data_IF_383767289506
#
_entry.id   IF_383767289506
#
_cell.length_a   1.000
_cell.length_b   1.000
_cell.length_c   1.000
_cell.angle_alpha   90.00
_cell.angle_beta   90.00
_cell.angle_gamma   90.00
#
_symmetry.space_group_name_H-M   'P 1'
#
loop_
_entity.id
_entity.type
_entity.pdbx_description
1 polymer ?
#
# COMPACT_ATOMS: atom_id res chain seq x y z
N UNK A 1 6.85 30.04 2.23
CA UNK A 1 5.86 29.75 1.72
C UNK A 1 4.99 28.80 3.02
N UNK A 2 3.77 28.86 3.38
CA UNK A 2 2.97 28.73 4.65
C UNK A 2 1.89 27.56 3.68
N UNK A 3 2.08 26.60 4.93
CA UNK A 3 1.01 25.13 4.52
C UNK A 3 -0.62 25.46 5.14
N UNK A 4 -1.34 25.12 4.42
CA UNK A 4 -2.50 24.84 5.23
C UNK A 4 -3.20 24.92 6.69
N UNK A 5 -1.91 24.27 7.51
CA UNK A 5 -2.16 23.63 8.30
C UNK A 5 -1.30 25.06 9.41
N UNK A 6 -0.54 26.03 8.78
CA UNK A 6 -0.33 26.90 9.38
C UNK A 6 1.07 26.78 9.58
N UNK A 7 1.91 25.97 9.27
CA UNK A 7 3.16 25.92 9.67
C UNK A 7 4.06 26.69 8.05
N UNK A 8 4.93 26.97 8.42
CA UNK A 8 5.85 28.06 7.67
C UNK A 8 6.71 26.78 7.37
N UNK A 9 6.50 26.77 5.89
CA UNK A 9 7.71 25.67 5.16
C UNK A 9 8.49 26.06 4.54
N UNK A 10 9.74 25.38 5.30
CA UNK A 10 11.42 25.65 4.69
C UNK A 10 11.62 24.91 3.88
N UNK A 11 12.44 25.07 2.67
CA UNK A 11 12.93 24.40 1.60
C UNK A 11 14.00 23.13 2.27
N UNK A 12 14.27 23.02 3.28
CA UNK A 12 14.71 21.23 3.55
C UNK A 12 13.52 20.66 4.60
N UNK A 13 12.25 21.43 4.41
CA UNK A 13 11.47 20.41 4.90
C UNK A 13 10.32 19.56 4.41
N UNK A 14 11.51 19.49 2.84
CA UNK A 14 10.24 18.85 2.23
C UNK A 14 9.13 17.59 2.64
N UNK A 15 9.54 16.90 3.90
CA UNK A 15 9.08 15.81 4.22
C UNK A 15 7.29 16.76 5.09
N UNK A 16 7.26 18.00 5.39
CA UNK A 16 6.39 18.36 5.94
C UNK A 16 4.96 17.98 4.74
N UNK A 17 5.13 18.17 3.43
CA UNK A 17 4.28 17.88 3.06
C UNK A 17 3.69 16.59 2.58
N UNK A 18 3.96 15.14 3.17
CA UNK A 18 3.36 14.07 2.92
C UNK A 18 2.94 13.87 4.57
N UNK A 19 3.64 14.49 5.25
CA UNK A 19 3.17 14.17 6.55
C UNK A 19 2.25 15.29 7.59
N UNK A 20 1.80 16.45 6.50
CA UNK A 20 1.11 17.60 7.10
C UNK A 20 -0.35 16.95 7.53
N UNK A 21 -1.32 17.29 8.87
CA UNK A 21 -2.26 16.91 9.38
C UNK A 21 -2.92 17.30 8.53
N UNK A 22 -3.14 18.53 7.60
CA UNK A 22 -3.97 18.90 6.34
C UNK A 22 -4.13 18.24 4.95
N UNK A 23 -3.15 17.20 5.11
CA UNK A 23 -3.49 16.08 4.28
C UNK A 23 -4.00 14.46 4.10
N UNK A 24 -4.13 14.48 5.72
CA UNK A 24 -4.79 13.35 6.34
C UNK A 24 -5.52 12.44 5.52
N UNK A 25 -7.04 13.28 5.09
CA UNK A 25 -7.74 12.75 4.61
C UNK A 25 -7.87 12.49 2.68
N UNK A 26 -6.57 12.82 2.54
CA UNK A 26 -5.97 12.11 0.99
C UNK A 26 -4.76 11.42 1.00
N UNK A 27 -4.65 10.35 2.19
CA UNK A 27 -3.61 9.72 2.20
C UNK A 27 -3.87 8.38 1.17
N UNK A 28 -5.57 8.16 1.26
CA UNK A 28 -6.35 7.41 0.58
C UNK A 28 -6.06 7.32 -0.76
N UNK A 29 -5.89 8.24 -1.35
CA UNK A 29 -5.30 8.33 -3.33
C UNK A 29 -4.32 7.75 -3.19
N UNK A 30 -3.18 8.25 -2.37
CA UNK A 30 -1.41 7.58 -2.42
C UNK A 30 -1.50 6.01 -1.82
N UNK A 31 -2.41 5.44 -1.27
CA UNK A 31 -2.71 4.02 -1.05
C UNK A 31 -3.36 3.36 -2.02
N UNK A 32 -4.30 4.15 -2.66
CA UNK A 32 -5.12 3.36 -3.70
C UNK A 32 -4.09 3.09 -5.10
N UNK A 33 -3.29 4.20 -5.48
CA UNK A 33 -2.25 4.27 -6.28
C UNK A 33 -1.78 3.13 -6.01
N UNK A 34 -0.90 2.80 -4.99
CA UNK A 34 -0.14 1.56 -4.66
C UNK A 34 -0.87 0.11 -5.31
N UNK A 35 -2.20 0.23 -4.78
CA UNK A 35 -2.97 -1.22 -4.66
C UNK A 35 -3.22 -1.08 -6.02
N UNK A 36 -3.32 -0.36 -6.87
CA UNK A 36 -3.57 -0.18 -8.04
C UNK A 36 -2.31 -1.28 -8.60
N UNK A 37 -1.66 -0.34 -8.66
CA UNK A 37 0.08 -1.08 -8.84
C UNK A 37 0.29 -2.32 -9.02
N UNK A 38 -0.12 -2.48 -7.88
CA UNK A 38 0.27 -3.90 -7.25
C UNK A 38 -0.66 -5.28 -7.87
N UNK A 39 -1.91 -4.81 -8.33
CA UNK A 39 -2.94 -5.73 -8.57
C UNK A 39 -2.22 -5.88 -10.65
N UNK A 40 -1.89 -4.84 -11.02
CA UNK A 40 -1.37 -4.73 -12.23
C UNK A 40 0.27 -5.68 -12.39
N UNK A 41 0.93 -5.43 -11.68
CA UNK A 41 2.54 -6.39 -11.12
C UNK A 41 1.58 -7.89 -10.93
N UNK A 42 0.70 -7.92 -10.09
CA UNK A 42 0.35 -9.43 -9.85
C UNK A 42 -0.03 -9.67 -11.33
N UNK A 43 -1.31 -9.14 -11.66
CA UNK A 43 -1.71 -9.65 -13.54
C UNK A 43 -0.68 -9.74 -14.43
N UNK A 44 0.46 -9.00 -14.48
CA UNK A 44 1.83 -9.50 -15.25
C UNK A 44 2.46 -10.73 -15.11
N UNK A 45 2.50 -11.07 -13.61
CA UNK A 45 2.85 -12.84 -13.97
C UNK A 45 1.79 -13.92 -13.59
N UNK A 46 0.48 -13.66 -14.49
CA UNK A 46 -0.01 -14.15 -14.69
C UNK A 46 -1.37 -15.01 -13.43
N UNK A 47 -0.92 -14.30 -12.55
CA UNK A 47 -1.71 -14.61 -10.86
C UNK A 47 -2.89 -13.61 -10.78
N UNK A 48 -4.12 -14.42 -10.91
CA UNK A 48 -5.25 -13.67 -10.04
C UNK A 48 -5.28 -13.01 -8.92
N UNK A 49 -6.18 -11.87 -9.16
CA UNK A 49 -5.90 -11.26 -7.80
C UNK A 49 -7.91 -10.49 -7.71
N UNK A 50 -8.50 -10.29 -6.34
CA UNK A 50 -9.26 -9.47 -6.25
C UNK A 50 -9.46 -8.38 -5.45
N UNK A 51 -9.79 -7.33 -5.34
CA UNK A 51 -9.28 -6.00 -4.20
C UNK A 51 -10.47 -6.25 -3.49
N UNK A 52 -10.27 -5.28 -1.72
CA UNK A 52 -10.57 -5.22 -1.15
C UNK A 52 -12.26 -6.47 -0.53
N UNK A 53 -11.45 -7.74 -0.86
CA UNK A 53 -11.76 -8.54 -0.52
C UNK A 53 -13.03 -8.83 0.82
N UNK A 54 -14.16 -8.85 0.92
CA UNK A 54 -15.02 -8.49 2.35
C UNK A 54 -14.38 -10.29 3.18
N UNK A 55 -13.42 -10.11 3.99
CA UNK A 55 -13.14 -11.37 4.52
C UNK A 55 -13.61 -12.16 4.98
N UNK A 56 -15.09 -11.29 5.67
CA UNK A 56 -15.90 -12.60 6.33
C UNK A 56 -16.87 -13.90 5.71
N UNK A 57 -16.28 -13.62 3.51
CA UNK A 57 -16.73 -14.51 2.79
C UNK A 57 -15.91 -15.93 2.56
N UNK A 58 -14.75 -15.71 3.36
CA UNK A 58 -13.77 -16.55 2.96
C UNK A 58 -14.31 -17.98 4.13
N UNK A 59 -14.49 -18.85 4.13
CA UNK A 59 -14.69 -20.28 4.49
C UNK A 59 -13.66 -20.06 5.76
N UNK A 60 -14.52 -20.21 7.41
CA UNK A 60 -13.25 -20.12 8.31
C UNK A 60 -13.80 -19.10 8.67
N UNK A 61 -13.11 -17.54 7.99
CA UNK A 61 -13.79 -16.16 8.36
C UNK A 61 -14.64 -15.84 8.68
N UNK A 62 -15.67 -16.19 8.24
CA UNK A 62 -16.73 -15.98 8.70
C UNK A 62 -17.39 -15.97 9.93
N UNK A 63 -16.90 -16.56 10.63
CA UNK A 63 -17.29 -16.24 12.50
C UNK A 63 -16.59 -15.55 13.33
N UNK A 64 -15.62 -14.66 13.17
CA UNK A 64 -14.49 -13.75 14.07
C UNK A 64 -15.62 -12.39 14.68
N UNK A 65 -17.11 -13.16 14.94
CA UNK A 65 -17.72 -12.12 16.05
C UNK A 65 -16.89 -12.17 17.10
N UNK A 66 -16.00 -11.69 17.57
CA UNK A 66 -15.30 -11.71 18.96
C UNK A 66 -16.56 -10.27 19.53
N UNK A 67 -17.16 -10.98 20.29
CA UNK A 67 -18.09 -10.39 21.37
C UNK A 67 -17.21 -10.20 22.45
N UNK A 68 -16.29 -8.91 22.82
CA UNK A 68 -16.01 -7.97 23.73
C UNK A 68 -16.93 -8.35 24.49
N UNK A 69 -16.46 -8.41 26.01
CA UNK A 69 -17.10 -8.69 27.37
C UNK A 69 -17.96 -7.35 27.81
N UNK A 70 -17.40 -6.58 26.66
CA UNK A 70 -17.98 -4.64 26.94
C UNK A 70 -19.23 -4.29 26.27
N UNK A 71 -20.38 -4.64 25.70
CA UNK A 71 -21.57 -4.57 24.80
C UNK A 71 -21.05 -3.89 23.24
N UNK A 72 -19.75 -2.99 23.04
CA UNK A 72 -19.36 -2.49 21.80
C UNK A 72 -19.14 -3.28 21.24
N UNK A 73 -20.19 -3.14 19.99
CA UNK A 73 -20.11 -4.07 18.98
C UNK A 73 -19.21 -3.28 17.84
N UNK A 74 -17.79 -2.98 18.07
CA UNK A 74 -17.23 -2.66 16.43
C UNK A 74 -17.03 -3.65 16.00
N UNK A 75 -17.87 -4.22 14.94
CA UNK A 75 -17.65 -4.76 13.83
C UNK A 75 -16.15 -3.99 13.00
N UNK A 76 -15.60 -4.45 13.17
CA UNK A 76 -14.19 -3.95 12.29
C UNK A 76 -14.29 -4.95 11.15
N UNK A 77 -14.93 -4.64 10.07
CA UNK A 77 -14.64 -5.84 9.24
C UNK A 77 -13.35 -5.65 8.32
N UNK A 78 -12.39 -6.63 9.10
CA UNK A 78 -11.42 -6.87 8.49
C UNK A 78 -11.45 -7.32 7.16
N UNK A 79 -10.92 -6.03 6.43
CA UNK A 79 -10.76 -5.89 4.83
C UNK A 79 -9.48 -5.97 4.38
N UNK A 80 -8.84 -7.02 4.23
CA UNK A 80 -7.54 -7.10 3.14
C UNK A 80 -7.64 -6.19 1.40
N UNK A 81 -6.79 -5.61 1.70
CA UNK A 81 -6.66 -4.87 0.31
C UNK A 81 -6.64 -5.70 -1.01
N UNK A 82 -6.00 -6.85 -0.54
CA UNK A 82 -5.78 -7.59 -1.99
C UNK A 82 -5.93 -8.73 -1.96
N UNK A 83 -6.71 -9.81 -2.34
CA UNK A 83 -6.30 -11.26 -2.68
C UNK A 83 -5.84 -11.40 -3.60
N UNK A 84 -4.97 -12.50 -3.30
CA UNK A 84 -3.79 -13.08 -4.15
C UNK A 84 -3.75 -15.00 -4.58
N UNK A 85 -4.07 -15.38 -5.61
CA UNK A 85 -4.37 -16.65 -5.97
C UNK A 85 -2.94 -17.11 -6.22
N UNK A 86 -2.29 -16.76 -5.33
CA UNK A 86 -0.88 -17.56 -5.69
C UNK A 86 -0.38 -19.21 -5.70
N UNK A 87 0.50 -20.46 -6.20
CA UNK A 87 0.73 -21.37 -6.29
C UNK A 87 0.44 -22.73 -5.00
N UNK A 88 0.60 -21.54 -3.91
CA UNK A 88 0.54 -22.04 -2.74
C UNK A 88 -0.56 -21.88 -1.72
N UNK A 89 -1.76 -21.30 -2.69
CA UNK A 89 -3.08 -21.12 -2.17
C UNK A 89 -3.14 -19.91 -2.32
N UNK A 90 -4.85 -19.38 -1.48
CA UNK A 90 -4.77 -17.92 -1.50
C UNK A 90 -4.13 -17.14 -0.30
N UNK A 91 -3.78 -16.33 -0.53
CA UNK A 91 -2.87 -14.79 0.25
C UNK A 91 -3.93 -13.37 0.47
N UNK A 92 -4.23 -13.24 1.81
CA UNK A 92 -4.24 -11.77 2.11
C UNK A 92 -2.92 -11.19 1.93
N UNK A 93 -3.15 -10.12 1.44
CA UNK A 93 -2.01 -8.60 1.20
C UNK A 93 -2.72 -7.88 1.40
N UNK A 94 -2.03 -6.69 2.48
CA UNK A 94 -2.52 -5.46 2.93
C UNK A 94 -1.37 -4.65 2.80
N UNK A 95 -1.72 -3.95 2.21
CA UNK A 95 -0.31 -2.59 1.67
C UNK A 95 -0.57 -1.37 2.65
N UNK A 96 0.80 -0.80 3.02
CA UNK A 96 0.92 0.22 4.02
C UNK A 96 2.16 0.88 3.20
N UNK A 97 1.78 2.70 3.37
CA UNK A 97 2.75 3.48 3.46
C UNK A 97 3.11 4.29 4.44
N UNK A 98 4.47 3.96 4.68
CA UNK A 98 4.67 4.65 6.52
C UNK A 98 5.94 5.37 6.13
N UNK A 99 6.33 6.39 6.92
CA UNK A 99 7.23 7.47 6.99
C UNK A 99 8.72 7.41 8.18
N UNK A 100 9.42 6.94 6.81
CA UNK A 100 10.61 6.96 8.16
C UNK A 100 10.79 7.79 9.38
N UNK A 101 10.63 9.19 8.98
CA UNK A 101 10.66 10.30 9.89
C UNK A 101 9.55 10.13 11.11
N UNK A 102 8.94 9.44 10.67
CA UNK A 102 7.36 9.51 11.97
C UNK A 102 7.97 9.40 13.53
N UNK A 103 7.57 10.07 14.26
CA UNK A 103 8.30 10.21 15.63
C UNK A 103 8.32 8.42 16.13
N UNK A 104 7.87 7.68 15.78
CA UNK A 104 7.38 6.79 16.60
C UNK A 104 8.64 5.43 15.57
N UNK A 105 9.12 6.32 14.85
CA UNK A 105 10.15 5.02 14.47
C UNK A 105 11.47 6.44 13.39
N UNK A 106 11.22 7.04 14.04
CA UNK A 106 12.64 8.30 13.58
C UNK A 106 14.17 7.29 14.04
N UNK A 107 14.19 7.12 15.47
CA UNK A 107 15.28 6.92 15.68
C UNK A 107 16.00 5.28 15.60
N UNK A 108 14.59 4.35 15.18
CA UNK A 108 15.34 3.46 14.64
C UNK A 108 15.78 3.55 12.66
N UNK A 109 14.73 4.26 12.27
CA UNK A 109 14.97 4.59 10.78
C UNK A 109 16.51 5.44 10.62
N UNK A 110 16.85 5.95 11.67
CA UNK A 110 18.43 7.08 11.80
C UNK A 110 19.38 6.01 11.40
N UNK A 111 18.78 4.56 12.08
CA UNK A 111 20.35 3.21 12.10
C UNK A 111 19.90 1.96 11.30
N UNK A 112 19.04 2.21 10.54
CA UNK A 112 18.16 0.54 10.46
C UNK A 112 17.47 1.57 9.12
N UNK A 113 18.05 1.02 7.72
CA UNK A 113 17.46 1.13 6.54
C UNK A 113 16.21 0.34 6.57
N UNK A 114 14.77 0.55 6.31
CA UNK A 114 13.93 0.15 6.32
C UNK A 114 12.81 -0.60 8.04
N UNK A 115 13.47 0.26 9.03
CA UNK A 115 13.12 0.02 10.15
C UNK A 115 11.57 0.09 10.03
N UNK A 116 10.82 1.40 9.54
CA UNK A 116 9.31 1.40 9.24
C UNK A 116 8.62 1.15 8.74
N UNK A 117 9.46 0.65 7.93
CA UNK A 117 8.22 -0.53 6.73
C UNK A 117 8.53 -1.75 7.70
N UNK A 118 9.50 -2.34 8.40
CA UNK A 118 9.80 -3.72 9.04
C UNK A 118 8.48 -3.38 10.25
N UNK A 119 8.70 -2.51 11.00
CA UNK A 119 7.36 -2.02 12.11
C UNK A 119 6.39 -2.07 11.31
N UNK A 120 5.63 -1.64 10.59
CA UNK A 120 4.46 -1.57 10.19
C UNK A 120 4.03 -2.99 9.62
N UNK A 121 4.70 -3.54 8.88
CA UNK A 121 4.84 -5.34 9.13
C UNK A 121 4.40 -6.41 9.93
N UNK A 122 4.90 -6.04 11.17
CA UNK A 122 4.71 -6.75 12.40
C UNK A 122 3.33 -5.96 12.94
N UNK A 123 2.90 -4.92 12.77
CA UNK A 123 1.69 -4.32 13.49
C UNK A 123 0.74 -4.94 12.78
N UNK A 124 0.76 -4.66 11.29
CA UNK A 124 -0.16 -5.62 10.02
C UNK A 124 -0.62 -6.89 10.39
N UNK A 125 0.85 -7.94 11.23
CA UNK A 125 0.83 -9.36 11.31
C UNK A 125 -0.12 -9.45 12.50
N UNK A 126 0.02 -8.62 13.49
CA UNK A 126 -0.27 -8.61 14.49
C UNK A 126 -2.19 -8.55 14.62
N UNK A 127 -2.34 -7.50 13.56
CA UNK A 127 -3.92 -7.08 13.43
C UNK A 127 -4.34 -8.38 12.65
N UNK A 128 -3.60 -9.33 12.06
CA UNK A 128 -4.29 -10.07 11.04
C UNK A 128 -3.39 -11.69 11.50
N UNK A 129 -3.08 -11.54 12.80
CA UNK A 129 -2.97 -13.11 13.50
C UNK A 129 -3.88 -14.26 13.22
N UNK A 130 -5.30 -13.91 13.24
CA UNK A 130 -6.22 -14.54 13.27
C UNK A 130 -6.69 -15.50 11.53
N UNK A 131 -5.95 -15.02 10.74
CA UNK A 131 -6.27 -15.22 8.86
C UNK A 131 -5.50 -16.20 8.93
N UNK A 132 -4.43 -16.51 9.30
CA UNK A 132 -3.05 -17.51 8.92
C UNK A 132 -3.79 -19.00 9.50
N UNK A 133 -4.18 -18.81 10.77
CA UNK A 133 -5.01 -20.01 11.44
C UNK A 133 -6.54 -20.92 10.56
N UNK A 134 -6.97 -20.02 9.91
CA UNK A 134 -7.48 -20.93 9.25
C UNK A 134 -7.22 -21.01 7.43
N UNK A 135 -6.03 -21.11 7.53
CA UNK A 135 -5.25 -21.41 6.05
C UNK A 135 -5.44 -19.89 4.76
N UNK A 136 -5.24 -18.78 4.98
CA UNK A 136 -5.41 -17.78 4.78
C UNK A 136 -3.44 -17.15 5.23
N UNK A 137 -3.01 -17.16 4.63
CA UNK A 137 -1.39 -16.72 4.63
C UNK A 137 -1.54 -15.06 4.61
N UNK A 138 -1.01 -14.47 5.84
CA UNK A 138 -1.59 -12.77 5.75
C UNK A 138 0.13 -12.18 5.17
N UNK A 139 0.14 -11.56 3.95
CA UNK A 139 1.31 -10.91 3.63
C UNK A 139 1.32 -8.96 3.84
N UNK A 140 1.82 -8.47 4.76
CA UNK A 140 2.16 -7.34 4.75
C UNK A 140 2.87 -6.75 3.62
N UNK A 141 2.02 -5.47 2.70
CA UNK A 141 2.92 -5.07 1.67
C UNK A 141 3.45 -4.03 2.38
N UNK A 142 4.35 -3.55 2.71
CA UNK A 142 4.77 -2.40 3.26
C UNK A 142 5.95 -2.01 2.48
N UNK A 143 5.71 -0.29 2.40
CA UNK A 143 6.71 0.62 1.75
C UNK A 143 6.56 2.04 2.58
N UNK A 144 7.73 2.12 2.60
CA UNK A 144 8.45 3.87 2.92
C UNK A 144 8.02 4.64 2.30
N UNK A 145 7.62 5.72 2.68
CA UNK A 145 7.07 7.38 1.57
C UNK A 145 8.00 7.38 0.47
N UNK A 146 9.54 7.42 0.73
CA UNK A 146 10.71 7.45 -0.02
C UNK A 146 11.56 6.27 -1.11
N UNK A 147 9.98 5.36 -0.91
CA UNK A 147 10.72 4.06 -1.98
C UNK A 147 10.95 2.81 -1.18
N UNK A 148 11.71 2.48 0.00
CA UNK A 148 12.00 1.84 0.72
C UNK A 148 11.53 0.59 0.91
N UNK A 149 11.25 -0.61 -0.08
CA UNK A 149 10.34 -1.56 0.27
C UNK A 149 10.30 -2.76 1.37
N UNK A 150 9.68 -3.57 2.21
CA UNK A 150 9.78 -4.16 3.37
C UNK A 150 10.05 -5.44 2.72
N UNK A 151 10.53 -6.13 3.67
CA UNK A 151 11.07 -7.52 3.44
C UNK A 151 10.18 -8.46 2.70
N UNK A 152 8.56 -8.56 3.39
CA UNK A 152 7.63 -9.66 2.85
C UNK A 152 7.57 -8.89 1.34
N UNK A 153 7.09 -7.88 1.48
CA UNK A 153 7.23 -7.16 -0.42
C UNK A 153 7.72 -7.71 -1.01
N UNK A 154 9.13 -7.19 -0.68
CA UNK A 154 10.17 -7.79 -1.73
C UNK A 154 10.13 -9.12 -1.71
N UNK A 155 9.64 -10.18 -1.70
CA UNK A 155 9.81 -11.77 -1.32
C UNK A 155 8.73 -11.89 -2.53
N UNK A 156 7.66 -11.51 -2.19
CA UNK A 156 6.04 -11.69 -3.12
C UNK A 156 7.01 -10.98 -4.45
N UNK A 157 7.54 -9.78 -4.60
CA UNK A 157 7.90 -9.34 -6.23
C UNK A 157 8.90 -10.24 -7.04
N UNK A 158 9.88 -10.81 -5.71
CA UNK A 158 10.77 -11.98 -6.43
C UNK A 158 9.80 -13.26 -6.55
N UNK A 159 8.60 -14.20 -5.74
CA UNK A 159 8.19 -14.86 -6.10
C UNK A 159 7.20 -14.74 -7.75
N UNK A 160 7.01 -13.47 -7.72
CA UNK A 160 5.79 -13.11 -9.23
C UNK A 160 6.58 -12.97 -10.28
N UNK A 161 8.25 -12.77 -10.02
CA UNK A 161 9.14 -12.75 -11.04
C UNK A 161 9.28 -14.13 -11.47
N UNK A 162 9.44 -15.16 -10.17
CA UNK A 162 9.81 -16.61 -10.76
C UNK A 162 8.40 -17.09 -11.53
N UNK A 163 7.34 -16.60 -11.23
CA UNK A 163 6.23 -17.43 -11.76
C UNK A 163 5.84 -16.39 -13.23
N UNK A 164 6.57 -15.27 -13.23
CA UNK A 164 6.21 -14.48 -14.88
C UNK A 164 7.85 -15.17 -15.55
N UNK A 165 8.43 -15.61 -15.65
CA UNK A 165 9.94 -16.07 -15.47
C UNK A 165 9.59 -17.10 -17.14
N UNK A 166 9.95 -17.46 -18.02
CA UNK A 166 9.77 -18.30 -19.34
C UNK A 166 10.64 -18.77 -19.86
N UNK A 167 10.93 -19.75 -20.73
CA UNK A 167 11.52 -19.87 -21.92
C UNK A 167 11.32 -18.65 -23.11
N UNK A 168 12.60 -17.96 -23.29
CA UNK A 168 12.28 -16.84 -24.25
C UNK A 168 12.12 -15.53 -23.85
N UNK A 169 11.09 -15.95 -22.36
CA UNK A 169 10.14 -14.57 -21.82
C UNK A 169 10.99 -13.47 -21.01
N UNK A 170 10.16 -13.07 -20.10
CA UNK A 170 11.09 -11.95 -19.15
C UNK A 170 11.85 -12.82 -18.03
N UNK A 171 12.56 -11.95 -17.90
CA UNK A 171 13.37 -13.31 -16.54
C UNK A 171 12.91 -12.19 -15.18
N UNK A 172 13.17 -13.12 -13.87
CA UNK A 172 12.58 -12.85 -12.92
C UNK A 172 13.30 -11.01 -12.56
N UNK A 173 14.87 -11.01 -13.05
CA UNK A 173 15.18 -10.00 -12.58
C UNK A 173 14.06 -8.11 -13.12
N UNK A 174 14.21 -8.55 -14.90
CA UNK A 174 13.91 -7.71 -15.21
C UNK A 174 12.06 -7.39 -14.83
N UNK A 175 11.42 -8.68 -14.28
CA UNK A 175 10.03 -8.37 -14.19
C UNK A 175 9.95 -7.78 -12.95
N UNK A 176 11.19 -7.79 -11.49
CA UNK A 176 11.25 -7.29 -10.49
C UNK A 176 11.33 -5.72 -10.45
N UNK A 177 12.63 -5.22 -11.54
CA UNK A 177 13.08 -4.28 -11.72
C UNK A 177 11.99 -3.18 -12.58
N UNK A 178 10.99 -3.50 -13.24
CA UNK A 178 10.00 -3.12 -14.17
C UNK A 178 8.64 -3.03 -12.73
N UNK A 179 8.06 -3.85 -11.68
CA UNK A 179 7.55 -3.69 -10.55
C UNK A 179 8.44 -2.76 -9.91
N UNK A 180 9.30 -2.71 -9.22
CA UNK A 180 9.77 -1.50 -8.51
C UNK A 180 9.81 -0.28 -9.15
N UNK A 181 9.92 -0.28 -10.72
CA UNK A 181 9.67 1.02 -11.17
C UNK A 181 8.50 2.03 -11.17
N UNK A 182 7.48 0.62 -11.31
CA UNK A 182 5.89 1.36 -10.85
C UNK A 182 5.89 1.29 -10.20
N UNK A 183 6.24 0.96 -9.12
CA UNK A 183 6.19 1.19 -7.39
C UNK A 183 6.35 2.84 -6.91
N UNK A 184 7.74 2.57 -7.55
CA UNK A 184 8.23 4.50 -6.83
C UNK A 184 7.79 4.86 -8.08
N UNK A 185 7.57 5.33 -9.48
CA UNK A 185 6.77 6.45 -9.90
C UNK A 185 5.38 6.73 -9.00
N UNK A 186 4.38 5.20 -8.88
CA UNK A 186 3.21 5.58 -7.96
C UNK A 186 3.57 6.24 -6.66
N UNK A 187 4.69 6.12 -6.01
CA UNK A 187 4.50 6.82 -5.16
C UNK A 187 4.97 8.32 -4.82
N UNK A 188 5.96 8.55 -5.74
CA UNK A 188 6.55 10.03 -6.28
C UNK A 188 5.33 10.52 -6.58
N UNK A 189 4.47 9.80 -7.78
CA UNK A 189 2.91 10.71 -7.92
C UNK A 189 2.09 11.09 -6.81
N UNK A 190 2.02 10.26 -5.68
CA UNK A 190 1.14 9.96 -4.86
C UNK A 190 1.43 11.17 -3.73
N UNK A 191 2.82 11.28 -3.40
CA UNK A 191 3.75 12.49 -2.34
C UNK A 191 2.94 13.77 -3.04
N UNK A 192 3.68 13.72 -4.41
CA UNK A 192 3.18 15.22 -4.97
C UNK A 192 1.68 15.56 -5.18
N UNK A 193 0.94 14.79 -4.97
CA UNK A 193 -0.09 15.07 -4.73
C UNK A 193 -0.51 15.65 -3.19
N UNK A 194 0.00 14.62 -2.20
CA UNK A 194 -0.21 15.32 -1.34
C UNK A 194 0.70 16.93 -0.96
N UNK A 195 1.76 16.45 -1.73
CA UNK A 195 2.71 17.93 -1.75
C UNK A 195 1.83 19.14 -2.28
N UNK A 196 1.27 18.98 -3.10
CA UNK A 196 0.38 20.04 -3.75
C UNK A 196 -0.98 19.95 -2.92
N UNK A 197 -1.69 19.66 -2.02
CA UNK A 197 -2.92 19.44 -1.09
C UNK A 197 -2.18 20.55 -0.37
N UNK A 198 -1.14 20.04 0.78
CA UNK A 198 -0.29 20.64 1.63
C UNK A 198 -0.57 22.53 1.21
N UNK A 199 -0.01 22.51 -0.15
CA UNK A 199 0.23 23.82 -0.52
C UNK A 199 -1.09 24.18 -1.09
N UNK A 200 -2.25 24.34 -0.92
CA UNK A 200 -3.52 25.01 -1.00
C UNK A 200 -3.40 24.67 -3.13
N UNK A 201 -2.33 24.16 -3.32
CA UNK A 201 -2.71 23.94 -4.93
C UNK A 201 -3.99 23.75 -5.81
N UNK A 202 -4.66 23.05 -5.14
CA UNK A 202 -6.36 22.36 -5.12
C UNK A 202 -7.17 22.70 -4.33
N UNK A 203 -8.18 23.81 -5.36
CA UNK A 203 -9.15 24.68 -4.85
C UNK A 203 -9.86 23.34 -3.72
N UNK A 204 -9.92 24.08 -2.84
CA UNK A 204 -10.79 23.72 -1.65
C UNK A 204 -12.38 23.51 -1.75
N UNK A 205 -12.51 22.52 -3.11
CA UNK A 205 -14.22 22.10 -3.22
C UNK A 205 -15.28 22.20 -1.80
N UNK A 206 -15.67 22.99 -1.77
CA UNK A 206 -17.40 23.29 -0.98
C UNK A 206 -17.52 21.52 -1.01
N UNK A 207 -17.49 20.73 -0.56
CA UNK A 207 -18.43 19.51 0.38
C UNK A 207 -19.36 18.73 -0.94
N UNK A 208 -18.68 18.82 -1.67
CA UNK A 208 -19.18 17.93 -2.71
C UNK A 208 -18.06 17.03 -3.35
N UNK A 209 -17.72 15.62 -3.18
CA UNK A 209 -16.92 14.84 -3.37
C UNK A 209 -16.36 14.82 -4.70
N UNK A 210 -15.01 15.09 -4.51
CA UNK A 210 -14.12 15.03 -5.49
C UNK A 210 -14.04 13.68 -6.19
N UNK A 211 -14.99 12.96 -6.69
CA UNK A 211 -14.96 12.04 -7.84
C UNK A 211 -13.81 12.37 -8.92
N UNK A 212 -12.31 11.60 -8.71
CA UNK A 212 -11.30 12.55 -9.63
C UNK A 212 -11.60 11.61 -10.41
N UNK A 213 -12.50 12.17 -11.77
CA UNK A 213 -11.99 11.41 -13.34
C UNK A 213 -10.62 11.58 -13.59
N UNK A 214 -9.84 11.05 -12.85
CA UNK A 214 -8.34 10.46 -13.36
C UNK A 214 -9.14 9.12 -13.49
N UNK A 215 -9.18 9.13 -14.73
CA UNK A 215 -9.13 7.45 -15.45
C UNK A 215 -7.80 7.55 -16.10
N UNK A 216 -6.89 6.49 -15.18
CA UNK A 216 -5.43 6.28 -15.95
C UNK A 216 -5.90 5.57 -17.02
N UNK A 217 -5.15 6.20 -17.89
CA UNK A 217 -5.24 5.58 -19.10
C UNK A 217 -5.33 4.15 -19.22
N UNK A 218 -6.03 2.86 -20.02
CA UNK A 218 -6.13 2.06 -20.01
C UNK A 218 -5.55 1.28 -21.34
N UNK A 219 -5.16 2.42 -21.92
CA UNK A 219 -4.72 2.15 -23.04
C UNK A 219 -2.70 1.65 -23.15
N UNK A 220 -2.45 0.17 -22.37
CA UNK A 220 -1.38 -0.28 -22.77
C UNK A 220 -1.20 -1.16 -23.80
N UNK A 221 -1.75 -1.19 -25.19
CA UNK A 221 -1.52 -2.04 -26.08
C UNK A 221 -0.31 -1.64 -27.11
N UNK A 222 0.81 -1.94 -26.90
CA UNK A 222 1.58 -1.46 -28.14
C UNK A 222 2.94 -1.24 -27.64
N UNK A 223 4.05 -2.25 -26.91
CA UNK A 223 4.99 -1.73 -27.17
C UNK A 223 5.92 -2.89 -26.80
N UNK A 224 5.66 -3.67 -27.62
CA UNK A 224 6.68 -5.39 -27.39
C UNK A 224 8.48 -4.59 -27.77
#
# INVERSE_FOLDING_TARGET
>A
MQCDCGTTLHPTEADHGIRCPSVSAHTTLRHDILKGILCRVVHWAGIASTQEPALRRLPGLAGGAGTSATGASTRVEARGDILLALPGGITIADISITHPSAINTLAAAATTAGAAAARRCQQKRARYSRAEPNGYPFLPFSVESYGRIGQPAMKLLHALGDEAAGPGGVTRGSFVAGALREISVGLCKGNLFLYCVCLGMFAKSNGTGFRAGMSVPTDAHGLL
#
